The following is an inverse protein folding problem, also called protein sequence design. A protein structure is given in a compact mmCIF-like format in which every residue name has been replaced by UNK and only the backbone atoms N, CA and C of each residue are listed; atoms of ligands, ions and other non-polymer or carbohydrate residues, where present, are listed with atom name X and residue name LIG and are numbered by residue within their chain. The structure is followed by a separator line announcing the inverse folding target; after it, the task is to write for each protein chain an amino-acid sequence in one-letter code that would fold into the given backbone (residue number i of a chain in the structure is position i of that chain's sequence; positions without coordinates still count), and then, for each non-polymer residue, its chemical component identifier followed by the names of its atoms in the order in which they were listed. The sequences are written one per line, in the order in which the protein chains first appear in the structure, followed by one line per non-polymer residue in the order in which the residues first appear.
data_IF_134458681306
#
_entry.id   IF_134458681306
#
_cell.length_a   1.000
_cell.length_b   1.000
_cell.length_c   1.000
_cell.angle_alpha   90.00
_cell.angle_beta   90.00
_cell.angle_gamma   90.00
#
_symmetry.space_group_name_H-M   'P 1'
#
loop_
_entity.id
_entity.type
_entity.pdbx_description
1 polymer ?
#
# COMPACT_ATOMS: atom_id res chain seq x y z
N UNK A 1 3.97 15.67 -15.26
CA UNK A 1 4.50 14.36 -14.62
C UNK A 1 3.18 13.67 -14.21
N UNK A 2 2.87 12.38 -14.37
CA UNK A 2 1.65 12.37 -14.27
C UNK A 2 1.93 11.13 -13.19
N UNK A 3 0.81 10.49 -11.75
CA UNK A 3 0.96 9.89 -10.90
C UNK A 3 -0.52 8.62 -10.91
N UNK A 4 -0.13 7.86 -10.84
CA UNK A 4 -1.83 6.94 -10.62
C UNK A 4 -1.33 6.58 -9.13
N UNK A 5 -2.57 6.25 -8.26
CA UNK A 5 -2.25 5.84 -6.69
C UNK A 5 -3.41 5.50 -6.30
N UNK A 6 -3.04 4.34 -6.41
CA UNK A 6 -4.88 2.99 -5.68
C UNK A 6 -5.32 3.40 -4.36
N UNK A 7 -6.19 2.89 -3.65
CA UNK A 7 -6.77 2.98 -2.22
C UNK A 7 -6.57 4.78 -2.05
N UNK A 8 -6.99 5.78 -2.90
CA UNK A 8 -7.23 6.85 -2.65
C UNK A 8 -7.91 7.82 -1.69
N UNK A 9 -8.72 6.67 -1.14
CA UNK A 9 -9.70 7.78 -1.08
C UNK A 9 -9.88 7.94 0.82
N UNK A 10 -9.19 7.28 1.28
CA UNK A 10 -8.51 7.47 2.97
C UNK A 10 -7.48 7.24 3.17
N UNK A 11 -6.71 7.55 4.15
CA UNK A 11 -5.25 7.32 4.82
C UNK A 11 -4.41 8.03 4.46
N UNK A 12 -3.16 6.60 3.60
CA UNK A 12 -2.17 7.35 3.28
C UNK A 12 -2.22 7.60 1.64
N UNK A 13 -3.16 7.46 0.88
CA UNK A 13 -3.86 7.49 -0.40
C UNK A 13 -4.22 8.80 -0.97
N UNK A 14 -4.46 9.80 0.43
CA UNK A 14 -5.21 10.82 0.16
C UNK A 14 -4.08 11.78 0.77
N UNK A 15 -2.93 11.39 1.27
CA UNK A 15 -1.62 12.29 2.07
C UNK A 15 -0.94 11.87 0.96
N UNK A 16 -0.92 10.80 -0.38
CA UNK A 16 0.27 10.75 -1.14
C UNK A 16 -0.52 11.80 -2.37
N UNK A 17 -1.56 11.69 -2.03
CA UNK A 17 -2.38 12.56 -3.28
C UNK A 17 -1.87 14.06 -3.31
N UNK A 18 -2.45 14.26 -2.29
CA UNK A 18 -1.82 15.79 -1.64
C UNK A 18 -0.29 16.29 -1.84
N UNK A 19 0.61 15.32 -1.14
CA UNK A 19 2.15 15.59 -1.76
C UNK A 19 2.44 15.08 -3.21
N UNK A 20 2.28 14.43 -4.29
CA UNK A 20 2.68 14.62 -4.93
C UNK A 20 1.85 15.43 -5.91
N UNK A 21 0.64 16.19 -6.04
CA UNK A 21 0.09 17.18 -5.97
C UNK A 21 0.35 18.80 -6.15
N UNK A 22 1.30 18.55 -4.59
CA UNK A 22 2.15 19.90 -3.92
C UNK A 22 3.53 19.93 -4.84
N UNK A 23 3.88 18.94 -5.47
CA UNK A 23 5.06 18.82 -6.55
C UNK A 23 4.86 18.68 -7.77
N UNK A 24 3.41 19.15 -8.35
CA UNK A 24 3.39 19.75 -9.87
C UNK A 24 2.52 18.51 -10.38
N UNK A 25 2.67 17.42 -9.33
CA UNK A 25 2.06 16.16 -10.34
C UNK A 25 0.35 15.98 -10.81
N UNK A 26 0.17 15.48 -11.83
CA UNK A 26 -0.96 15.58 -12.26
C UNK A 26 -1.14 13.78 -11.61
N UNK A 27 -2.60 13.64 -11.49
CA UNK A 27 -3.15 12.58 -10.90
C UNK A 27 -3.83 11.89 -11.20
N UNK A 28 -3.93 10.20 -11.52
CA UNK A 28 -5.12 9.38 -11.62
C UNK A 28 -5.50 8.78 -10.08
N UNK A 29 -6.27 9.07 -9.78
CA UNK A 29 -6.50 8.69 -8.74
C UNK A 29 -7.96 7.62 -8.38
N UNK A 30 -7.44 6.21 -7.71
CA UNK A 30 -8.92 4.96 -7.96
C UNK A 30 -8.95 4.33 -6.38
N UNK A 31 -10.12 4.22 -6.48
CA UNK A 31 -10.76 3.30 -5.49
C UNK A 31 -12.26 3.25 -5.78
N UNK A 32 -12.89 2.38 -4.69
CA UNK A 32 -14.36 2.13 -4.66
C UNK A 32 -15.50 3.38 -4.04
N UNK A 33 -14.62 4.11 -3.66
CA UNK A 33 -15.57 4.99 -2.92
C UNK A 33 -15.48 6.04 -4.37
N UNK A 34 -16.40 6.41 -5.15
CA UNK A 34 -16.18 7.53 -5.97
C UNK A 34 -16.48 8.47 -5.31
N UNK A 35 -17.55 9.45 -5.08
CA UNK A 35 -17.51 10.47 -3.69
C UNK A 35 -16.31 10.70 -3.21
N UNK A 36 -16.10 10.01 -2.80
CA UNK A 36 -14.69 11.06 -1.85
C UNK A 36 -13.71 10.73 -2.81
N UNK A 37 -13.51 10.16 -3.70
CA UNK A 37 -12.48 10.26 -4.99
C UNK A 37 -12.66 11.76 -5.41
N UNK A 38 -13.95 12.03 -5.78
CA UNK A 38 -14.85 13.40 -6.43
C UNK A 38 -14.33 14.83 -5.32
N UNK A 39 -14.57 14.60 -4.11
CA UNK A 39 -14.47 15.69 -3.47
C UNK A 39 -12.72 15.69 -2.53
N UNK A 40 -12.18 14.51 -3.45
CA UNK A 40 -10.62 15.04 -2.86
C UNK A 40 -9.82 15.67 -4.11
N UNK A 41 -10.41 15.09 -5.15
CA UNK A 41 -10.30 15.63 -6.76
C UNK A 41 -10.44 17.51 -6.25
N UNK A 42 -11.51 17.44 -6.25
CA UNK A 42 -12.12 19.12 -6.12
C UNK A 42 -11.58 19.57 -5.19
N UNK A 43 -10.95 19.11 -3.80
CA UNK A 43 -9.95 19.98 -3.34
C UNK A 43 -8.62 19.95 -3.83
N UNK A 44 -8.25 19.17 -4.62
CA UNK A 44 -6.51 19.31 -5.10
C UNK A 44 -6.95 20.01 -6.07
N UNK A 45 -7.33 20.27 -7.40
CA UNK A 45 -7.54 20.96 -7.97
C UNK A 45 -7.93 22.53 -7.87
N UNK A 46 -8.55 22.58 -7.01
CA UNK A 46 -8.54 23.80 -6.22
C UNK A 46 -7.51 24.71 -5.55
N UNK A 47 -6.45 23.68 -4.87
CA UNK A 47 -5.67 24.54 -4.35
C UNK A 47 -4.59 23.82 -5.12
N UNK A 48 -4.15 23.31 -5.78
CA UNK A 48 -2.99 23.14 -7.02
C UNK A 48 -3.24 23.54 -8.34
N UNK A 49 -2.56 23.82 -9.00
CA UNK A 49 -2.49 23.77 -11.01
C UNK A 49 -2.46 22.49 -11.17
N UNK A 50 -2.78 21.58 -10.71
CA UNK A 50 -2.90 20.29 -11.93
C UNK A 50 -4.21 19.68 -11.71
N UNK A 51 -4.24 18.44 -12.76
CA UNK A 51 -5.33 18.13 -13.41
C UNK A 51 -5.34 16.45 -12.58
N UNK A 52 -6.96 16.47 -12.13
CA UNK A 52 -7.10 15.00 -11.56
C UNK A 52 -7.92 13.97 -12.22
N UNK A 53 -7.95 13.00 -12.82
CA UNK A 53 -8.60 11.85 -13.21
C UNK A 53 -8.94 10.97 -12.35
N UNK A 54 -10.35 10.50 -11.97
CA UNK A 54 -10.97 9.62 -11.30
C UNK A 54 -11.36 8.37 -12.10
N UNK A 55 -11.07 7.14 -11.36
CA UNK A 55 -11.32 5.88 -11.61
C UNK A 55 -11.81 4.86 -11.08
N UNK A 56 -12.81 4.82 -10.65
CA UNK A 56 -13.48 4.07 -9.74
C UNK A 56 -13.15 2.45 -10.40
N UNK A 57 -12.74 1.87 -9.15
CA UNK A 57 -12.29 0.28 -9.65
C UNK A 57 -12.33 -0.26 -8.32
N UNK A 58 -12.86 -1.39 -8.18
CA UNK A 58 -12.82 -2.95 -7.03
C UNK A 58 -11.44 -3.44 -7.57
N UNK A 59 -10.55 -3.15 -6.93
CA UNK A 59 -9.51 -3.92 -7.04
C UNK A 59 -9.38 -5.26 -6.16
N UNK A 60 -10.83 -5.64 -5.83
CA UNK A 60 -10.63 -7.26 -5.42
C UNK A 60 -11.26 -7.77 -6.79
N UNK A 61 -12.10 -7.76 -7.53
CA UNK A 61 -12.20 -7.66 -8.84
C UNK A 61 -10.84 -7.70 -10.26
N UNK A 62 -10.56 -8.76 -10.46
CA UNK A 62 -9.57 -8.95 -11.56
C UNK A 62 -9.91 -8.44 -12.73
N UNK A 63 -11.10 -8.39 -13.21
CA UNK A 63 -11.70 -7.87 -14.31
C UNK A 63 -11.53 -6.12 -14.52
N UNK A 64 -11.74 -5.20 -13.27
CA UNK A 64 -11.60 -4.25 -12.94
C UNK A 64 -10.37 -3.03 -12.80
N UNK A 65 -9.30 -4.82 -12.43
CA UNK A 65 -8.12 -3.97 -12.33
C UNK A 65 -7.61 -4.27 -13.64
N UNK A 66 -7.64 -5.16 -14.54
CA UNK A 66 -7.56 -5.20 -15.85
C UNK A 66 -7.79 -3.95 -16.64
N UNK A 67 -9.02 -3.68 -16.26
CA UNK A 67 -9.64 -2.31 -16.92
C UNK A 67 -8.68 -1.40 -16.73
N UNK A 68 -8.56 -1.17 -15.15
CA UNK A 68 -7.85 0.21 -14.66
C UNK A 68 -6.22 0.18 -15.16
N UNK A 69 -5.74 -0.79 -15.71
CA UNK A 69 -4.61 -1.00 -15.87
C UNK A 69 -4.63 -0.63 -17.53
N UNK A 70 -5.57 -1.59 -18.32
CA UNK A 70 -5.52 -1.18 -19.52
C UNK A 70 -5.86 0.30 -19.98
N UNK A 71 -6.85 1.40 -19.51
CA UNK A 71 -6.98 2.63 -19.52
C UNK A 71 -6.14 3.47 -19.25
N UNK A 72 -5.07 3.19 -17.92
CA UNK A 72 -4.12 4.07 -17.25
C UNK A 72 -2.75 4.05 -18.22
N UNK A 73 -2.46 2.66 -18.49
CA UNK A 73 -0.96 2.18 -18.74
C UNK A 73 -0.50 3.10 -19.93
N UNK A 74 -1.94 2.97 -21.23
CA UNK A 74 -1.70 4.07 -22.27
C UNK A 74 -0.96 4.99 -22.09
N UNK A 75 -0.92 6.02 -20.88
CA UNK A 75 -0.44 6.90 -20.69
C UNK A 75 0.69 6.90 -20.18
N UNK A 76 1.78 7.83 -20.43
CA UNK A 76 2.92 8.27 -20.00
C UNK A 76 2.68 8.39 -17.93
N UNK A 77 2.58 7.07 -17.35
CA UNK A 77 3.26 7.62 -15.92
C UNK A 77 4.11 7.41 -15.32
N UNK A 78 4.66 8.24 -14.47
CA UNK A 78 6.16 8.91 -14.18
C UNK A 78 6.58 7.87 -12.60
N UNK A 79 4.80 7.99 -11.74
CA UNK A 79 4.84 7.31 -10.26
C UNK A 79 3.99 6.48 -10.15
N UNK A 80 4.14 5.31 -9.74
CA UNK A 80 2.55 4.06 -9.50
C UNK A 80 2.79 3.91 -7.87
N UNK A 81 1.66 4.28 -7.21
CA UNK A 81 1.61 4.19 -5.65
C UNK A 81 0.59 3.03 -5.62
N UNK A 82 0.74 1.54 -5.41
CA UNK A 82 0.31 1.02 -4.87
C UNK A 82 -0.19 0.36 -3.48
N UNK A 83 -1.21 1.75 -3.02
CA UNK A 83 -1.32 2.14 -1.86
C UNK A 83 -2.51 0.86 -1.10
N UNK A 84 -3.73 0.64 -1.97
CA UNK A 84 -5.00 -0.12 -1.77
C UNK A 84 -4.46 -1.25 -0.66
N UNK A 85 -5.47 -1.49 0.15
CA UNK A 85 -5.34 -2.65 0.80
C UNK A 85 -5.79 -2.53 2.57
N UNK A 86 -6.21 -4.07 2.62
CA UNK A 86 -7.09 -3.80 3.87
C UNK A 86 -6.48 -5.17 4.60
N UNK A 87 -7.13 -5.09 5.75
CA UNK A 87 -7.43 -6.31 6.82
C UNK A 87 -8.45 -6.55 7.40
N UNK A 88 -8.19 -7.83 7.72
CA UNK A 88 -9.85 -8.62 8.54
C UNK A 88 -9.34 -8.90 10.09
N UNK A 89 -10.13 -8.54 10.98
CA UNK A 89 -9.42 -8.85 12.36
C UNK A 89 -10.58 -10.05 12.90
N UNK A 90 -9.59 -11.06 13.25
CA UNK A 90 -10.63 -12.46 13.64
C UNK A 90 -9.98 -13.84 13.59
N UNK A 91 -10.65 -14.36 14.00
CA UNK A 91 -10.24 -16.30 13.72
C UNK A 91 -10.37 -16.61 12.49
N UNK A 92 -9.33 -17.43 11.96
CA UNK A 92 -8.89 -17.88 10.44
C UNK A 92 -10.27 -18.50 10.07
N UNK A 93 -10.91 -19.71 10.71
CA UNK A 93 -11.60 -20.11 10.99
C UNK A 93 -13.25 -19.94 10.51
N UNK A 94 -13.32 -18.47 11.37
CA UNK A 94 -14.52 -17.70 11.24
C UNK A 94 -14.54 -16.51 10.03
N UNK A 95 -13.39 -16.31 9.30
CA UNK A 95 -13.12 -15.71 8.00
C UNK A 95 -13.82 -16.26 7.10
N UNK A 96 -15.06 -15.84 5.91
CA UNK A 96 -15.43 -16.07 4.91
C UNK A 96 -14.29 -16.77 3.68
N UNK A 97 -15.26 -17.43 2.91
CA UNK A 97 -13.48 -17.63 1.70
C UNK A 97 -13.81 -16.19 0.78
N UNK A 98 -15.16 -15.80 0.69
CA UNK A 98 -15.16 -14.54 -0.40
C UNK A 98 -14.12 -13.42 0.42
N UNK A 99 -14.04 -13.51 1.72
CA UNK A 99 -13.26 -12.44 2.04
C UNK A 99 -11.81 -12.29 2.32
N UNK A 100 -11.38 -13.52 2.58
CA UNK A 100 -9.87 -13.98 2.04
C UNK A 100 -9.79 -13.36 0.29
N UNK A 101 -10.60 -14.20 -0.20
CA UNK A 101 -10.48 -13.97 -1.73
C UNK A 101 -10.16 -12.42 -1.98
N UNK A 102 -10.98 -11.38 -1.97
CA UNK A 102 -11.28 -10.36 -1.82
C UNK A 102 -10.06 -9.34 -1.12
N UNK A 103 -9.70 -9.88 -0.23
CA UNK A 103 -8.61 -9.55 0.37
C UNK A 103 -6.66 -9.89 -0.28
N UNK A 104 -6.66 -10.85 -0.44
CA UNK A 104 -5.86 -11.36 -1.70
C UNK A 104 -5.77 -11.10 -2.72
N UNK A 105 -6.89 -10.72 -3.75
CA UNK A 105 -7.54 -9.35 -5.03
C UNK A 105 -6.38 -8.49 -4.95
N UNK A 106 -7.08 -7.97 -3.43
CA UNK A 106 -6.69 -6.13 -3.12
C UNK A 106 -5.34 -6.59 -2.78
N UNK A 107 -4.26 -6.82 -2.28
CA UNK A 107 -3.51 -6.37 -1.33
C UNK A 107 -2.50 -7.18 -2.52
N UNK A 108 -2.49 -8.31 -3.26
CA UNK A 108 -1.47 -9.00 -4.02
C UNK A 108 -1.93 -8.61 -5.04
N UNK A 109 -2.82 -9.46 -5.86
CA UNK A 109 -3.26 -9.55 -7.24
C UNK A 109 -3.14 -8.15 -7.76
N UNK A 110 -4.03 -7.05 -6.97
CA UNK A 110 -3.81 -6.02 -8.24
C UNK A 110 -2.56 -5.20 -7.99
N UNK A 111 -1.83 -5.37 -6.64
CA UNK A 111 -0.59 -4.73 -6.92
C UNK A 111 0.62 -5.41 -7.65
N UNK A 112 0.40 -6.99 -7.90
CA UNK A 112 1.30 -7.38 -8.85
C UNK A 112 1.00 -7.20 -10.56
N UNK A 113 -0.12 -7.25 -10.66
CA UNK A 113 -0.81 -7.07 -11.98
C UNK A 113 -0.59 -5.22 -12.67
N UNK A 114 -0.73 -4.18 -11.72
CA UNK A 114 -0.40 -3.26 -11.89
C UNK A 114 0.88 -3.17 -11.70
N UNK A 115 2.27 -3.40 -11.04
CA UNK A 115 3.54 -3.10 -10.83
C UNK A 115 3.88 -3.49 -12.43
N UNK A 116 3.76 -5.19 -12.42
CA UNK A 116 3.66 -5.74 -13.78
C UNK A 116 3.53 -4.81 -15.22
N UNK A 117 2.40 -4.45 -15.15
CA UNK A 117 1.81 -3.39 -16.50
C UNK A 117 3.05 -2.20 -16.18
N UNK A 118 3.15 -1.67 -15.29
CA UNK A 118 3.61 -0.47 -15.12
C UNK A 118 5.39 -1.00 -15.65
N UNK A 119 5.90 -1.99 -15.58
CA UNK A 119 7.26 -2.50 -15.55
C UNK A 119 7.23 -2.60 -17.52
N UNK A 120 6.20 -3.23 -17.45
CA UNK A 120 5.98 -3.43 -19.04
C UNK A 120 5.88 -2.40 -19.93
N UNK A 121 5.29 -1.54 -20.18
CA UNK A 121 4.74 -0.53 -20.40
C UNK A 121 5.66 0.93 -20.76
N UNK A 122 6.11 1.32 -19.31
CA UNK A 122 6.87 2.43 -18.75
C UNK A 122 8.29 2.14 -19.01
N UNK A 123 8.64 3.44 -19.93
CA UNK A 123 10.35 3.00 -20.07
C UNK A 123 11.11 3.54 -19.18
N UNK A 124 10.85 4.94 -18.00
CA UNK A 124 11.24 5.01 -16.81
C UNK A 124 10.20 5.32 -15.93
N UNK A 125 10.47 5.32 -14.22
CA UNK A 125 9.29 5.81 -13.58
C UNK A 125 9.69 5.23 -12.19
N UNK A 126 8.91 5.03 -11.25
CA UNK A 126 9.08 4.79 -9.75
C UNK A 126 7.73 3.98 -9.50
N UNK A 127 7.71 2.90 -9.10
CA UNK A 127 7.19 2.17 -8.25
C UNK A 127 6.63 2.36 -6.54
N UNK A 128 6.40 2.54 -5.91
CA UNK A 128 6.05 2.71 -4.34
C UNK A 128 4.78 2.03 -3.78
N UNK A 129 5.39 0.36 -3.26
CA UNK A 129 4.78 -0.74 -2.89
C UNK A 129 4.15 -0.43 -1.27
N UNK A 130 3.10 -0.17 -0.98
CA UNK A 130 2.38 -0.20 0.66
C UNK A 130 2.82 -1.60 1.11
N UNK A 131 3.55 -2.36 1.79
CA UNK A 131 3.77 -3.06 2.86
C UNK A 131 2.92 -2.74 3.89
N UNK A 132 3.77 -3.57 4.95
CA UNK A 132 3.68 -3.10 6.04
C UNK A 132 4.62 -3.84 7.38
N UNK A 133 4.72 -3.23 8.61
CA UNK A 133 5.58 -4.11 9.85
C UNK A 133 5.09 -5.00 9.72
N UNK A 134 3.80 -5.84 9.58
CA UNK A 134 3.47 -6.77 9.40
C UNK A 134 4.03 -7.85 8.31
N UNK A 135 5.02 -7.42 7.32
CA UNK A 135 5.29 -7.89 6.78
C UNK A 135 6.69 -9.02 7.25
N UNK A 136 6.96 -8.68 8.47
CA UNK A 136 8.30 -9.26 9.37
C UNK A 136 7.90 -10.48 10.20
N UNK A 137 6.77 -10.38 10.11
CA UNK A 137 6.21 -11.40 11.44
C UNK A 137 4.94 -12.40 11.26
N UNK A 138 4.83 -13.40 11.53
CA UNK A 138 3.48 -14.12 11.19
C UNK A 138 2.24 -13.40 12.37
N UNK A 139 1.00 -12.97 11.75
CA UNK A 139 -0.34 -12.24 12.66
C UNK A 139 -1.05 -13.04 12.78
N UNK A 140 -1.17 -13.96 13.97
CA UNK A 140 -2.35 -14.51 14.13
C UNK A 140 -3.83 -13.67 14.68
N UNK A 141 -4.90 -13.86 14.04
CA UNK A 141 -6.22 -13.18 13.94
C UNK A 141 -6.23 -11.95 12.96
N UNK A 142 -5.01 -12.08 12.16
CA UNK A 142 -4.78 -11.05 11.13
C UNK A 142 -3.95 -11.77 9.88
N UNK A 143 -4.13 -13.55 9.76
CA UNK A 143 -3.00 -14.25 9.29
C UNK A 143 -3.16 -14.05 7.99
N UNK A 144 -4.41 -13.87 7.08
CA UNK A 144 -4.04 -13.81 5.27
C UNK A 144 -3.31 -12.03 5.30
N UNK A 145 -4.03 -11.17 6.12
CA UNK A 145 -3.20 -9.98 5.78
C UNK A 145 -1.49 -9.77 6.51
N UNK A 146 -1.40 -10.69 7.35
CA UNK A 146 0.35 -10.26 7.85
C UNK A 146 1.04 -11.36 6.42
N UNK A 147 0.56 -12.50 5.67
CA UNK A 147 1.02 -13.01 4.57
C UNK A 147 0.72 -12.12 3.64
N UNK A 148 -0.46 -11.61 2.89
CA UNK A 148 -0.12 -10.79 1.81
C UNK A 148 0.89 -9.25 2.10
N UNK A 149 1.34 -9.14 3.38
CA UNK A 149 2.65 -8.17 3.14
C UNK A 149 3.76 -8.62 3.15
N UNK A 150 3.98 -9.74 3.83
CA UNK A 150 4.99 -10.60 3.67
C UNK A 150 5.14 -10.51 1.82
N UNK A 151 4.42 -11.10 1.28
CA UNK A 151 4.36 -11.39 -0.36
C UNK A 151 4.85 -9.70 -0.98
N UNK A 152 4.17 -8.74 -0.45
CA UNK A 152 4.57 -7.66 -1.08
C UNK A 152 6.11 -7.16 -0.96
N UNK A 153 6.29 -7.63 -0.14
CA UNK A 153 7.70 -6.95 0.85
C UNK A 153 8.78 -7.73 -0.21
N UNK A 154 8.75 -8.92 -0.40
CA UNK A 154 9.83 -9.93 -1.00
C UNK A 154 9.33 -9.97 -2.29
N UNK A 155 8.29 -9.61 -2.84
CA UNK A 155 7.99 -9.69 -4.67
C UNK A 155 8.60 -8.44 -4.69
N UNK A 156 8.35 -7.02 -4.09
CA UNK A 156 9.04 -5.99 -4.18
C UNK A 156 10.83 -5.71 -4.41
N UNK A 157 11.34 -6.56 -3.29
CA UNK A 157 12.54 -6.61 -3.04
C UNK A 157 13.15 -7.57 -4.29
N UNK A 158 12.56 -8.46 -4.81
CA UNK A 158 13.23 -9.33 -5.69
C UNK A 158 13.08 -8.27 -7.14
N UNK A 159 11.88 -7.75 -7.70
CA UNK A 159 11.68 -7.35 -8.56
C UNK A 159 12.63 -5.94 -8.70
N UNK A 160 12.75 -4.61 -7.47
CA UNK A 160 14.06 -4.07 -7.45
C UNK A 160 15.07 -4.18 -7.98
N UNK A 161 15.59 -5.56 -7.57
CA UNK A 161 16.77 -6.10 -7.73
C UNK A 161 17.00 -6.62 -9.69
N UNK A 162 15.98 -7.20 -9.97
CA UNK A 162 15.91 -7.79 -11.26
C UNK A 162 15.96 -6.25 -12.05
N UNK A 163 15.38 -5.42 -11.76
CA UNK A 163 15.08 -4.20 -12.83
C UNK A 163 16.77 -3.38 -12.90
N UNK A 164 17.28 -3.28 -11.59
CA UNK A 164 18.86 -3.23 -11.58
C UNK A 164 19.61 -4.22 -12.39
N UNK A 165 19.23 -5.11 -12.55
CA UNK A 165 20.28 -5.79 -13.08
C UNK A 165 20.04 -5.93 -14.68
N UNK A 166 18.90 -5.51 -15.21
CA UNK A 166 18.44 -5.44 -16.53
C UNK A 166 18.50 -3.86 -17.03
N UNK A 167 19.50 -3.13 -15.74
CA UNK A 167 19.69 -1.95 -16.03
C UNK A 167 18.12 -0.86 -16.87
N UNK A 168 16.89 -1.60 -16.49
CA UNK A 168 16.21 -0.70 -16.27
C UNK A 168 15.40 0.53 -15.36
N UNK A 169 15.28 1.98 -16.52
CA UNK A 169 15.53 3.04 -15.33
C UNK A 169 14.37 3.27 -14.48
N UNK A 170 13.58 2.18 -13.99
CA UNK A 170 12.98 2.33 -12.95
C UNK A 170 13.12 1.47 -11.31
N UNK A 171 12.13 2.36 -10.55
CA UNK A 171 12.95 1.79 -9.14
C UNK A 171 11.60 0.96 -8.42
N UNK A 172 11.49 0.25 -7.36
CA UNK A 172 10.28 0.01 -6.74
C UNK A 172 10.96 0.17 -5.35
N UNK A 173 10.23 0.68 -4.78
CA UNK A 173 10.50 1.18 -2.88
C UNK A 173 9.12 0.75 -2.33
N UNK A 174 9.80 -0.31 -1.07
CA UNK A 174 8.61 -0.96 -0.30
C UNK A 174 8.78 0.01 1.09
N UNK A 175 7.59 0.51 1.05
CA UNK A 175 7.15 1.29 2.46
C UNK A 175 6.51 0.51 3.54
N UNK A 176 7.27 0.38 4.53
CA UNK A 176 6.64 -0.33 5.90
C UNK A 176 6.31 0.38 6.53
N UNK A 177 4.44 0.54 6.56
CA UNK A 177 4.22 1.19 8.03
C UNK A 177 4.08 0.58 9.10
N UNK A 178 4.56 1.07 10.39
CA UNK A 178 3.88 0.87 11.56
C UNK A 178 2.53 1.07 11.72
N UNK A 179 1.29 1.27 13.00
CA UNK A 179 0.27 1.36 13.37
C UNK A 179 -0.04 2.73 12.99
N UNK A 180 -0.92 3.23 12.32
CA UNK A 180 -0.97 4.32 12.43
C UNK A 180 -2.79 5.02 12.26
N UNK A 181 -2.72 5.74 12.29
CA UNK A 181 -4.05 6.89 12.54
C UNK A 181 -5.10 6.63 11.51
N UNK A 182 -6.10 5.72 10.96
CA UNK A 182 -6.75 5.70 9.62
C UNK A 182 -7.10 4.69 9.94
N UNK A 183 -8.59 5.12 8.98
CA UNK A 183 -9.88 3.94 9.00
C UNK A 183 -8.79 2.78 8.93
N UNK A 184 -8.51 2.28 8.91
CA UNK A 184 -7.75 0.46 8.41
C UNK A 184 -8.13 -0.31 9.53
N UNK A 185 -7.89 0.40 10.70
CA UNK A 185 -8.03 -0.01 12.30
C UNK A 185 -9.91 -0.75 12.21
N UNK A 186 -10.68 0.52 12.22
CA UNK A 186 -12.14 0.29 11.98
C UNK A 186 -12.79 -0.88 10.69
N UNK A 187 -12.17 -0.73 9.79
CA UNK A 187 -12.28 -1.68 8.57
C UNK A 187 -11.86 -2.62 8.61
N UNK A 188 -10.86 -2.73 9.35
CA UNK A 188 -10.57 -4.26 10.25
C UNK A 188 -11.00 -4.62 10.83
N UNK A 189 -12.11 -4.27 11.42
CA UNK A 189 -13.20 -4.86 12.52
C UNK A 189 -12.34 -4.45 14.18
N UNK A 190 -11.38 -3.88 14.42
CA UNK A 190 -10.65 -3.39 15.42
C UNK A 190 -11.78 -2.25 16.61
N UNK A 191 -11.30 -3.07 17.93
CA UNK A 191 -12.45 -2.03 18.67
C UNK A 191 -11.54 -1.24 19.10
N UNK A 192 -9.98 -1.06 19.35
CA UNK A 192 -8.94 -0.57 19.57
C UNK A 192 -8.01 0.21 18.32
N UNK A 193 -7.91 1.43 18.86
CA UNK A 193 -7.11 1.81 17.67
C UNK A 193 -5.40 2.32 18.49
N UNK A 194 -4.11 1.57 17.92
CA UNK A 194 -3.12 2.03 18.26
C UNK A 194 -2.52 2.51 17.65
N UNK A 195 -2.30 3.72 17.41
CA UNK A 195 -1.82 4.35 16.72
C UNK A 195 -0.76 5.46 16.78
N UNK A 196 0.63 4.90 16.22
CA UNK A 196 1.81 5.99 16.45
C UNK A 196 2.05 6.93 15.52
N UNK A 197 1.87 6.72 14.40
CA UNK A 197 2.67 7.22 13.21
C UNK A 197 1.45 8.59 12.56
N UNK A 198 1.71 9.62 12.41
CA UNK A 198 0.07 10.31 11.19
C UNK A 198 1.25 10.27 10.17
N UNK A 199 0.19 10.28 9.11
CA UNK A 199 -0.24 9.06 7.90
C UNK A 199 0.51 10.28 6.70
N UNK A 200 0.52 11.38 7.30
CA UNK A 200 1.21 12.70 6.16
C UNK A 200 3.15 12.24 6.29
N UNK A 201 3.75 12.25 7.73
CA UNK A 201 4.65 12.10 8.00
C UNK A 201 5.30 10.79 7.60
N UNK A 202 4.25 9.73 7.34
CA UNK A 202 4.83 8.26 7.02
C UNK A 202 5.00 8.51 5.43
N UNK A 203 3.60 9.32 4.66
CA UNK A 203 3.76 8.84 3.01
C UNK A 203 4.97 10.21 2.44
N UNK A 204 5.17 11.40 2.98
CA UNK A 204 6.27 12.29 3.17
C UNK A 204 7.79 11.18 3.09
N UNK A 205 7.71 10.56 4.07
CA UNK A 205 9.10 9.74 4.29
C UNK A 205 8.89 8.56 3.26
N UNK A 206 8.06 8.34 2.74
CA UNK A 206 7.79 6.91 1.83
C UNK A 206 7.88 7.59 0.28
N UNK A 207 7.62 8.48 0.15
CA UNK A 207 7.69 9.86 -1.42
C UNK A 207 9.49 9.71 -1.12
N UNK A 208 9.72 10.46 0.02
CA UNK A 208 11.33 10.86 -0.36
C UNK A 208 12.48 9.65 -0.30
N UNK A 209 11.96 8.56 0.01
CA UNK A 209 12.97 7.33 -0.12
C UNK A 209 12.47 7.22 -2.01
N UNK A 210 11.29 7.00 -2.24
CA UNK A 210 11.48 6.45 -3.51
C UNK A 210 11.94 7.38 -4.57
N UNK A 211 11.75 8.39 -4.48
CA UNK A 211 12.97 9.29 -5.61
C UNK A 211 14.08 9.48 -4.82
N UNK A 212 14.65 8.62 -4.19
CA UNK A 212 15.55 8.30 -3.80
C UNK A 212 16.34 7.27 -4.06
N UNK A 213 15.38 6.02 -4.36
CA UNK A 213 15.25 4.79 -5.68
C UNK A 213 15.86 4.13 -3.82
N UNK A 214 15.65 3.72 -3.03
CA UNK A 214 15.72 3.10 -1.86
C UNK A 214 14.83 2.00 -2.20
N UNK A 215 15.21 0.55 -1.46
CA UNK A 215 14.32 -0.56 -1.51
C UNK A 215 13.41 -0.22 -1.00
N UNK A 216 13.66 -0.19 0.78
CA UNK A 216 12.94 -0.42 2.00
C UNK A 216 12.82 0.90 2.36
N UNK A 217 11.97 1.01 3.45
CA UNK A 217 11.98 2.40 3.88
C UNK A 217 10.85 2.41 5.13
N UNK A 218 10.80 2.80 6.34
CA UNK A 218 9.91 2.32 7.49
C UNK A 218 8.77 3.75 8.12
N UNK A 219 8.04 3.92 8.26
CA UNK A 219 7.42 4.89 8.73
C UNK A 219 7.98 6.16 9.81
N UNK A 220 9.03 5.42 10.61
CA UNK A 220 9.79 6.35 11.65
C UNK A 220 11.00 4.55 11.62
N UNK A 221 11.47 5.06 12.74
CA UNK A 221 13.22 4.49 13.19
C UNK A 221 12.31 3.16 14.31
N UNK A 222 11.66 3.68 15.16
CA UNK A 222 10.93 2.57 16.43
C UNK A 222 10.43 1.31 15.08
N UNK A 223 9.51 1.83 14.24
CA UNK A 223 9.23 0.86 13.54
C UNK A 223 10.22 -0.16 12.98
N UNK A 224 11.43 0.70 12.38
CA UNK A 224 12.42 -0.37 11.43
C UNK A 224 12.76 -1.25 12.23
N UNK A 225 13.06 -0.36 14.13
CA UNK A 225 13.63 -1.34 15.07
C UNK A 225 13.23 -2.51 15.10
N UNK A 226 12.13 -2.10 15.84
CA UNK A 226 10.83 -3.62 15.98
C UNK A 226 10.90 -4.74 14.68
N UNK A 227 10.58 -4.10 13.39
CA UNK A 227 10.79 -4.93 12.37
C UNK A 227 11.60 -5.81 12.40
N UNK A 228 13.25 -5.06 12.28
CA UNK A 228 14.23 -5.93 11.85
C UNK A 228 14.47 -6.53 13.24
N UNK A 229 14.35 -6.08 14.65
CA UNK A 229 14.80 -7.27 15.71
C UNK A 229 13.60 -8.17 15.71
N UNK A 230 12.58 -8.14 14.91
CA UNK A 230 11.97 -9.46 15.33
C UNK A 230 12.27 -10.83 14.65
N UNK A 231 13.06 -10.44 13.63
CA UNK A 231 14.06 -11.71 12.88
C UNK A 231 15.38 -12.50 13.66
N UNK A 232 15.67 -11.84 14.61
CA UNK A 232 16.45 -12.56 15.58
C UNK A 232 16.01 -13.24 16.84
N UNK A 233 14.55 -13.44 16.99
CA UNK A 233 13.53 -14.02 17.69
C UNK A 233 13.14 -15.28 16.96
N UNK A 234 13.09 -16.26 18.33
CA UNK A 234 12.15 -17.67 17.86
C UNK A 234 11.20 -17.49 17.24
N UNK A 235 10.42 -18.08 16.47
CA UNK A 235 9.08 -17.90 15.30
C UNK A 235 8.12 -18.14 16.38
N UNK A 236 8.13 -19.26 17.60
CA UNK A 236 6.85 -19.61 18.40
C UNK A 236 6.87 -18.67 19.32
N UNK A 237 7.80 -17.53 19.89
CA UNK A 237 7.79 -16.50 20.70
C UNK A 237 7.02 -15.36 19.72
N UNK A 238 7.98 -15.22 18.65
CA UNK A 238 6.96 -13.60 18.46
C UNK A 238 5.22 -13.86 17.88
N UNK A 239 5.05 -15.51 17.03
CA UNK A 239 3.76 -15.92 17.09
C UNK A 239 3.21 -15.34 18.52
N UNK A 240 3.30 -15.91 19.62
CA UNK A 240 2.70 -15.64 21.18
C UNK A 240 2.94 -14.41 21.18
N UNK A 241 3.70 -14.14 20.89
CA UNK A 241 3.52 -11.99 21.25
C UNK A 241 2.19 -11.56 20.37
N UNK A 242 2.31 -11.92 18.90
CA UNK A 242 1.63 -11.08 18.03
C UNK A 242 -0.28 -11.26 18.58
N UNK A 243 -0.08 -12.27 18.92
CA UNK A 243 -1.12 -13.25 19.21
C UNK A 243 -2.25 -12.06 20.00
N UNK A 244 -1.29 -12.14 21.34
CA UNK A 244 -1.50 -11.17 22.58
C UNK A 244 -2.12 -9.73 22.16
N UNK A 245 -1.34 -9.13 21.53
CA UNK A 245 -1.68 -7.96 20.75
C UNK A 245 -2.86 -7.59 19.63
N UNK A 246 -2.76 -8.58 18.69
CA UNK A 246 -4.13 -9.03 17.85
C UNK A 246 -5.10 -9.20 18.92
N UNK A 247 -5.20 -9.97 19.88
CA UNK A 247 -6.32 -10.26 20.29
C UNK A 247 -6.68 -9.26 21.11
N UNK A 248 -5.99 -8.36 22.05
CA UNK A 248 -6.61 -7.02 22.63
C UNK A 248 -7.12 -5.63 21.96
N UNK A 249 -6.73 -5.87 20.57
CA UNK A 249 -8.00 -5.10 19.46
C UNK A 249 -9.23 -5.58 19.84
N UNK A 250 -9.30 -7.04 19.48
CA UNK A 250 -10.85 -7.42 19.66
C UNK A 250 -11.39 -7.35 20.83
N UNK A 251 -10.96 -6.93 22.26
CA UNK A 251 -11.68 -6.81 23.47
C UNK A 251 -11.90 -5.34 23.60
#
# INVERSE_FOLDING_TARGET
MLALITGASSGLGVEFARLLAMNGYDLIITARRKDRLMALKNTIEKKYKIKVEVVSADLSDVSDVLNLAGKCFTKKIDVLINNAGFGILGAFNNMSGRDNVDLINTNITALTLLSQEFIRTQKKGYILNVASIAAFLPGPLLSTYYASKAYVLSLSTAVNEELKRSGKPISVTTLCPGPMKTEFFSTAGASKEFATAAPRACAKRGLKAMFKRKSLVFSDNLTAFGALGSRFLPLGLITKISYRVQRSKLL
#
